data_IF_372891309636
#
_entry.id   IF_372891309636
#
_cell.length_a   1.000
_cell.length_b   1.000
_cell.length_c   1.000
_cell.angle_alpha   90.00
_cell.angle_beta   90.00
_cell.angle_gamma   90.00
#
_symmetry.space_group_name_H-M   'P 1'
#
loop_
_entity.id
_entity.type
_entity.pdbx_description
1 polymer ?
#
# COMPACT_ATOMS: atom_id res chain seq x y z
N UNK A 1 -30.12 -19.17 -7.77
CA UNK A 1 -30.92 -17.84 -7.82
C UNK A 1 -30.08 -16.73 -8.06
N UNK A 2 -30.22 -16.22 -9.43
CA UNK A 2 -29.45 -15.51 -9.84
C UNK A 2 -29.89 -14.18 -9.33
N UNK A 3 -28.29 -13.34 -9.34
CA UNK A 3 -28.94 -11.83 -9.47
C UNK A 3 -28.52 -11.09 -10.26
N UNK A 4 -29.85 -10.98 -10.64
CA UNK A 4 -29.44 -10.02 -12.01
C UNK A 4 -28.93 -8.92 -11.69
N UNK A 5 -27.99 -8.44 -12.58
CA UNK A 5 -27.46 -6.95 -12.70
C UNK A 5 -28.02 -6.25 -12.96
N UNK A 6 -28.41 -5.21 -11.89
CA UNK A 6 -29.27 -4.21 -12.12
C UNK A 6 -28.16 -2.42 -12.23
N UNK A 7 -27.50 -2.83 -13.16
CA UNK A 7 -26.96 -1.47 -14.11
C UNK A 7 -27.15 -1.34 -15.24
N UNK A 8 -27.43 0.03 -15.22
CA UNK A 8 -28.13 0.49 -16.15
C UNK A 8 -27.39 0.09 -17.72
N UNK A 9 -27.60 -0.40 -18.75
CA UNK A 9 -26.59 -0.51 -19.90
C UNK A 9 -25.55 0.79 -20.31
N UNK A 10 -24.37 0.34 -20.87
CA UNK A 10 -23.91 1.63 -21.44
C UNK A 10 -24.75 2.49 -22.66
N UNK A 11 -25.05 3.91 -22.62
CA UNK A 11 -26.18 4.51 -23.62
C UNK A 11 -27.43 4.76 -22.99
N UNK A 12 -27.78 5.00 -21.79
CA UNK A 12 -28.70 5.67 -20.98
C UNK A 12 -28.41 6.87 -20.91
N UNK A 13 -29.25 7.93 -22.10
CA UNK A 13 -28.86 9.21 -21.67
C UNK A 13 -29.83 9.50 -20.10
N UNK A 14 -29.61 9.97 -19.16
CA UNK A 14 -29.88 10.70 -17.57
C UNK A 14 -30.22 12.07 -18.09
N UNK A 15 -31.96 12.13 -18.10
CA UNK A 15 -32.50 13.25 -18.21
C UNK A 15 -31.79 14.67 -17.69
N UNK A 16 -31.26 15.32 -18.40
CA UNK A 16 -30.57 16.67 -17.98
C UNK A 16 -31.98 17.45 -16.96
N UNK A 17 -31.72 17.24 -15.85
CA UNK A 17 -33.33 17.31 -14.97
C UNK A 17 -32.79 17.58 -13.50
N UNK A 18 -31.96 16.57 -13.15
CA UNK A 18 -31.97 15.92 -11.49
C UNK A 18 -30.58 16.56 -11.07
N UNK A 19 -30.76 17.48 -10.10
CA UNK A 19 -29.91 17.63 -9.32
C UNK A 19 -28.54 16.42 -9.09
N UNK A 20 -27.87 16.23 -9.32
CA UNK A 20 -27.18 15.09 -9.79
C UNK A 20 -26.43 14.77 -8.00
N UNK A 21 -26.71 13.48 -7.44
CA UNK A 21 -26.65 13.86 -5.97
C UNK A 21 -25.54 13.04 -5.65
N UNK A 22 -25.24 12.75 -4.30
CA UNK A 22 -23.96 12.54 -3.73
C UNK A 22 -23.27 11.50 -4.48
N UNK A 23 -23.78 10.10 -4.55
CA UNK A 23 -23.69 8.96 -5.28
C UNK A 23 -23.45 9.05 -6.71
N UNK A 24 -23.70 10.09 -7.28
CA UNK A 24 -23.48 10.27 -9.40
C UNK A 24 -21.68 10.74 -9.15
N UNK A 25 -21.52 11.84 -7.76
CA UNK A 25 -20.64 12.26 -8.10
C UNK A 25 -18.95 11.17 -7.00
N UNK A 26 -20.01 10.46 -5.72
CA UNK A 26 -19.12 9.52 -5.46
C UNK A 26 -19.00 8.21 -6.95
N UNK A 27 -19.17 7.78 -7.61
CA UNK A 27 -19.42 6.94 -9.14
C UNK A 27 -18.50 7.79 -9.73
N UNK A 28 -18.58 8.61 -10.42
CA UNK A 28 -17.58 9.43 -11.26
C UNK A 28 -16.32 9.53 -10.15
N UNK A 29 -15.55 9.60 -9.54
CA UNK A 29 -14.75 9.87 -8.46
C UNK A 29 -13.85 8.29 -8.77
N UNK A 30 -14.96 7.30 -8.49
CA UNK A 30 -14.76 5.65 -8.58
C UNK A 30 -13.85 5.34 -9.83
N UNK A 31 -14.81 5.66 -11.28
CA UNK A 31 -14.40 5.66 -12.27
C UNK A 31 -13.20 6.15 -12.48
N UNK A 32 -12.69 7.45 -12.38
CA UNK A 32 -11.66 7.94 -12.36
C UNK A 32 -10.36 7.21 -12.04
N UNK A 33 -10.69 7.42 -10.57
CA UNK A 33 -9.52 6.22 -9.42
C UNK A 33 -9.13 4.91 -10.83
N UNK A 34 -10.25 4.54 -10.96
CA UNK A 34 -9.48 2.99 -12.36
C UNK A 34 -9.40 3.42 -13.05
N UNK A 35 -9.45 4.68 -14.33
CA UNK A 35 -8.71 5.20 -15.01
C UNK A 35 -7.34 5.09 -14.92
N UNK A 36 -6.67 5.52 -13.68
CA UNK A 36 -5.59 6.53 -13.51
C UNK A 36 -4.75 4.81 -13.58
N UNK A 37 -3.64 5.20 -13.88
CA UNK A 37 -2.40 4.44 -13.60
C UNK A 37 -2.00 3.42 -12.24
N UNK A 38 -1.33 2.67 -12.49
CA UNK A 38 -1.28 2.36 -10.77
C UNK A 38 -0.39 2.40 -10.26
N UNK A 39 0.77 2.98 -10.87
CA UNK A 39 1.28 4.08 -10.24
C UNK A 39 1.29 5.18 -9.73
N UNK A 40 -0.12 6.07 -10.53
CA UNK A 40 -0.06 7.04 -9.86
C UNK A 40 -1.23 6.93 -8.68
N UNK A 41 -1.98 5.98 -8.76
CA UNK A 41 -2.75 5.75 -7.95
C UNK A 41 -2.01 5.21 -6.60
N UNK A 42 -0.43 4.57 -6.59
CA UNK A 42 0.42 4.01 -5.42
C UNK A 42 1.01 5.59 -5.26
N UNK A 43 1.48 6.72 -5.78
CA UNK A 43 1.75 7.90 -5.73
C UNK A 43 1.01 8.78 -5.22
N UNK A 44 -0.56 9.06 -5.36
CA UNK A 44 -1.36 9.58 -4.28
C UNK A 44 -1.42 8.85 -3.31
N UNK A 45 -1.71 7.65 -2.87
CA UNK A 45 -1.76 6.72 -2.03
C UNK A 45 -0.34 7.36 -1.10
N UNK A 46 0.52 7.52 -1.50
CA UNK A 46 2.14 7.48 -0.41
C UNK A 46 1.81 9.24 -0.07
N UNK A 47 1.52 9.80 -1.29
CA UNK A 47 1.32 11.63 -0.71
C UNK A 47 0.00 11.96 0.46
N UNK A 48 -0.71 11.12 0.43
CA UNK A 48 -1.51 10.95 1.18
C UNK A 48 -1.09 10.38 2.84
N UNK A 49 -0.52 9.29 2.46
CA UNK A 49 0.09 9.13 3.70
C UNK A 49 1.07 9.84 4.18
N UNK A 50 2.00 10.55 3.41
CA UNK A 50 3.24 11.74 3.80
C UNK A 50 2.65 12.63 4.19
N UNK A 51 1.82 13.35 4.29
CA UNK A 51 1.34 14.20 4.83
C UNK A 51 0.88 14.35 6.08
N UNK A 52 0.80 13.09 7.06
CA UNK A 52 0.74 13.38 8.38
C UNK A 52 1.92 12.17 8.89
N UNK A 53 2.60 12.23 8.39
CA UNK A 53 3.64 10.61 9.11
C UNK A 53 4.30 11.61 9.94
N UNK A 54 4.88 12.97 9.97
CA UNK A 54 5.32 13.54 11.50
C UNK A 54 4.90 14.11 12.47
N UNK A 55 3.45 14.43 12.48
CA UNK A 55 2.17 14.52 13.47
C UNK A 55 2.29 14.60 14.22
N UNK A 56 3.22 13.25 14.74
CA UNK A 56 3.23 12.85 16.50
C UNK A 56 4.44 12.11 17.00
N UNK A 57 5.37 11.83 17.96
CA UNK A 57 6.32 11.30 18.28
C UNK A 57 6.06 9.58 18.32
N UNK A 58 7.33 9.32 18.40
CA UNK A 58 7.39 7.80 18.09
C UNK A 58 6.39 6.88 19.40
N UNK A 59 5.75 6.20 19.10
CA UNK A 59 5.34 5.48 20.15
C UNK A 59 6.02 4.19 20.55
N UNK A 60 6.11 4.84 21.78
CA UNK A 60 7.31 3.71 22.75
C UNK A 60 6.32 2.46 23.39
N UNK A 61 6.92 1.05 23.67
CA UNK A 61 8.60 0.81 23.05
C UNK A 61 8.33 0.11 21.54
N UNK A 62 7.34 0.42 21.24
CA UNK A 62 7.39 -1.14 19.98
C UNK A 62 8.17 0.20 18.72
N UNK A 63 7.68 0.95 18.06
CA UNK A 63 8.12 1.95 17.03
C UNK A 63 9.71 2.05 17.68
N UNK A 64 9.69 2.62 18.42
CA UNK A 64 11.43 2.75 19.21
C UNK A 64 12.27 2.16 19.10
N UNK A 65 11.78 0.69 19.73
CA UNK A 65 12.28 -0.54 19.17
C UNK A 65 12.73 -0.72 17.73
N UNK A 66 12.15 -0.86 16.68
CA UNK A 66 11.95 -1.09 15.26
C UNK A 66 12.81 0.39 14.69
N UNK A 67 13.11 1.82 15.42
CA UNK A 67 13.46 2.60 14.92
C UNK A 67 15.41 2.62 15.55
N UNK A 68 14.89 2.05 16.59
CA UNK A 68 16.03 2.40 17.38
C UNK A 68 17.31 0.98 16.48
N UNK A 69 16.79 -0.07 16.60
CA UNK A 69 17.74 -0.95 15.63
C UNK A 69 18.19 -0.24 13.87
N UNK A 70 17.31 -0.17 13.76
CA UNK A 70 17.67 0.87 12.12
C UNK A 70 18.97 1.95 12.43
N UNK A 71 18.24 2.82 13.32
CA UNK A 71 19.52 3.69 13.50
C UNK A 71 21.09 2.95 14.08
N UNK A 72 20.71 2.09 15.12
CA UNK A 72 22.13 1.51 15.45
C UNK A 72 23.00 0.93 14.49
N UNK A 73 22.52 0.15 13.08
CA UNK A 73 22.93 0.14 11.61
C UNK A 73 23.68 1.37 11.22
N UNK A 74 22.89 2.10 11.62
CA UNK A 74 23.26 3.05 10.67
C UNK A 74 24.74 3.83 11.00
N UNK A 75 24.39 4.17 12.45
CA UNK A 75 25.51 4.62 13.06
C UNK A 75 26.84 3.56 13.34
N UNK A 76 26.51 2.28 13.32
CA UNK A 76 28.07 1.38 13.50
C UNK A 76 28.18 1.09 11.76
N UNK A 77 27.66 1.03 11.13
CA UNK A 77 28.09 0.75 9.43
C UNK A 77 27.85 -1.05 9.73
N UNK A 78 27.25 -1.43 10.77
CA UNK A 78 27.25 -2.81 10.66
C UNK A 78 25.77 -3.33 10.92
N UNK A 79 25.64 -3.66 9.31
CA UNK A 79 23.62 -4.02 8.61
C UNK A 79 23.71 -5.55 8.57
N UNK A 80 24.99 -6.12 9.20
CA UNK A 80 24.50 -8.01 9.41
C UNK A 80 24.12 -8.10 10.71
N UNK A 81 24.51 -7.51 12.05
CA UNK A 81 23.79 -7.75 13.03
C UNK A 81 23.30 -6.75 13.62
N UNK A 82 21.44 -6.99 13.65
CA UNK A 82 20.84 -5.80 14.29
C UNK A 82 20.64 -5.73 15.82
N UNK A 83 21.60 -4.56 16.19
CA UNK A 83 21.38 -4.12 17.96
C UNK A 83 20.45 -3.18 18.45
N UNK A 84 20.31 -3.91 19.37
CA UNK A 84 19.32 -2.93 20.39
C UNK A 84 20.24 -2.50 21.57
N UNK A 85 20.32 -0.96 22.16
CA UNK A 85 20.82 -0.70 23.17
C UNK A 85 22.30 -1.76 23.36
N UNK A 86 23.07 -1.40 22.19
CA UNK A 86 24.55 -2.47 22.01
C UNK A 86 24.40 -3.91 22.10
N UNK A 87 23.05 -4.65 22.29
CA UNK A 87 23.08 -6.05 22.41
C UNK A 87 22.68 -6.62 21.15
N UNK A 88 22.98 -7.94 20.63
CA UNK A 88 22.50 -8.18 19.31
C UNK A 88 21.00 -8.76 19.62
N UNK A 89 19.95 -8.65 18.37
CA UNK A 89 18.55 -8.30 18.17
C UNK A 89 18.09 -9.04 17.19
N UNK A 90 18.29 -10.47 17.30
CA UNK A 90 18.10 -10.91 15.93
C UNK A 90 16.32 -11.33 16.31
N UNK A 91 15.26 -10.93 16.94
CA UNK A 91 13.93 -11.14 17.00
C UNK A 91 13.42 -10.98 15.83
N UNK A 92 13.61 -10.11 14.45
CA UNK A 92 13.22 -10.00 13.10
C UNK A 92 13.72 -10.55 11.89
N UNK A 93 13.26 -10.58 11.01
CA UNK A 93 13.96 -10.41 9.67
C UNK A 93 14.48 -9.04 9.25
N UNK A 94 15.60 -9.13 9.29
CA UNK A 94 16.35 -7.42 9.23
C UNK A 94 16.30 -6.63 7.61
N UNK A 95 15.16 -7.34 6.85
CA UNK A 95 14.79 -6.35 5.67
C UNK A 95 13.89 -5.19 6.31
N UNK A 96 13.34 -4.91 7.21
CA UNK A 96 12.53 -4.02 7.65
C UNK A 96 13.42 -2.74 8.26
N UNK A 97 14.69 -3.29 8.84
CA UNK A 97 15.73 -2.45 9.66
C UNK A 97 16.41 -1.83 8.56
N UNK A 98 16.75 -2.57 7.16
CA UNK A 98 17.77 -1.92 6.16
C UNK A 98 17.29 -0.95 5.64
N UNK A 99 15.95 -1.04 5.13
CA UNK A 99 14.63 0.09 4.73
C UNK A 99 14.86 1.36 5.45
N UNK A 100 14.07 0.62 6.46
CA UNK A 100 14.42 1.99 7.67
C UNK A 100 15.81 2.74 8.10
N UNK A 101 16.80 2.06 8.08
CA UNK A 101 18.09 2.82 7.89
C UNK A 101 17.97 3.63 6.87
N UNK A 102 17.87 2.90 5.63
CA UNK A 102 18.17 3.36 4.29
C UNK A 102 17.57 4.79 4.06
N UNK A 103 16.22 4.98 4.55
CA UNK A 103 15.10 5.87 4.74
C UNK A 103 15.70 7.41 5.93
N UNK A 104 16.25 6.56 6.91
CA UNK A 104 16.78 7.57 7.84
C UNK A 104 18.36 8.03 7.43
N UNK A 105 18.97 7.16 6.40
CA UNK A 105 20.21 8.11 5.80
C UNK A 105 19.83 8.75 4.86
N UNK A 106 19.19 8.96 4.21
CA UNK A 106 18.20 9.99 2.71
C UNK A 106 18.08 11.09 3.47
N UNK A 107 16.80 10.97 4.40
CA UNK A 107 15.97 11.71 4.81
C UNK A 107 16.34 12.75 6.42
N UNK A 108 17.22 11.92 6.67
CA UNK A 108 17.96 12.33 8.05
C UNK A 108 16.82 11.34 9.32
N UNK A 109 17.88 12.30 10.41
CA UNK A 109 17.04 10.72 11.68
C UNK A 109 15.64 11.90 11.80
N UNK A 110 14.49 11.53 11.79
CA UNK A 110 13.35 12.33 12.08
C UNK A 110 11.88 11.41 12.00
N UNK A 111 11.00 11.54 12.60
CA UNK A 111 9.57 10.95 12.65
C UNK A 111 8.72 10.73 10.93
N UNK A 112 9.69 11.30 10.19
CA UNK A 112 8.83 10.91 8.80
C UNK A 112 9.45 10.05 8.01
N UNK A 113 11.06 10.03 8.23
CA UNK A 113 12.36 8.85 7.50
C UNK A 113 11.91 7.57 8.39
N UNK A 114 11.37 7.59 9.78
CA UNK A 114 10.83 6.46 10.33
C UNK A 114 10.03 5.99 10.19
N UNK A 115 8.82 6.56 9.52
CA UNK A 115 7.37 5.94 9.15
C UNK A 115 7.16 5.86 7.82
N UNK A 116 8.74 6.24 6.90
CA UNK A 116 8.30 6.27 5.41
C UNK A 116 8.36 4.72 5.23
N UNK A 117 8.74 4.09 5.18
CA UNK A 117 8.83 2.50 5.08
C UNK A 117 7.46 1.72 4.80
N UNK A 118 6.61 1.85 6.41
CA UNK A 118 5.41 1.28 6.14
C UNK A 118 4.53 1.96 5.25
N UNK A 119 4.23 3.36 5.17
CA UNK A 119 3.78 3.80 4.43
C UNK A 119 4.25 4.10 3.01
N UNK A 120 5.04 3.65 2.14
CA UNK A 120 5.56 2.84 1.20
C UNK A 120 4.53 1.44 0.93
N UNK A 121 4.93 0.54 2.09
CA UNK A 121 4.52 -0.30 1.56
C UNK A 121 2.96 -0.74 1.11
N UNK A 122 2.49 0.19 2.24
CA UNK A 122 1.11 0.37 2.35
C UNK A 122 0.15 1.24 0.54
N UNK A 123 1.17 2.08 0.26
CA UNK A 123 0.92 2.47 -1.01
C UNK A 123 1.37 1.42 -2.11
N UNK A 124 2.39 0.67 -2.17
CA UNK A 124 2.60 -0.32 -3.02
C UNK A 124 1.36 -1.45 -3.02
N UNK A 125 0.74 -1.98 -1.88
CA UNK A 125 0.16 -2.70 -1.89
C UNK A 125 -1.28 -2.37 -2.29
N UNK A 126 -1.49 -1.25 -2.49
CA UNK A 126 -2.80 -0.59 -2.56
C UNK A 126 -2.75 -0.29 -4.27
N UNK A 127 -1.05 0.04 -4.72
CA UNK A 127 -1.31 -0.03 -6.24
C UNK A 127 -0.86 -1.51 -7.22
N UNK A 128 -0.38 -2.84 -6.03
CA UNK A 128 -0.66 -3.75 -6.57
C UNK A 128 -1.88 -4.36 -6.75
N UNK A 129 -2.92 -4.15 -6.03
CA UNK A 129 -4.43 -4.42 -5.95
C UNK A 129 -4.75 -3.69 -6.92
N UNK A 130 -5.05 -2.54 -7.36
CA UNK A 130 -5.39 -1.47 -8.37
C UNK A 130 -4.73 -2.28 -9.77
N UNK A 131 -3.22 -2.61 -9.52
CA UNK A 131 -3.03 -3.25 -11.01
C UNK A 131 -3.91 -4.27 -11.15
N UNK A 132 -3.87 -5.71 -10.27
CA UNK A 132 -4.35 -6.54 -10.11
C UNK A 132 -5.88 -6.88 -10.75
N UNK A 133 -6.37 -5.96 -10.14
CA UNK A 133 -8.00 -5.72 -10.50
C UNK A 133 -8.26 -5.10 -11.70
N UNK A 134 -7.56 -4.36 -11.91
CA UNK A 134 -7.87 -3.27 -13.46
C UNK A 134 -7.37 -4.34 -14.37
N UNK A 135 -6.63 -5.21 -14.42
CA UNK A 135 -6.05 -6.60 -15.36
C UNK A 135 -6.98 -7.77 -15.11
N UNK A 136 -7.45 -7.78 -14.27
CA UNK A 136 -8.49 -9.09 -14.35
C UNK A 136 -9.76 -9.28 -13.83
N UNK A 137 -10.29 -7.80 -13.14
CA UNK A 137 -12.01 -8.04 -13.28
C UNK A 137 -12.23 -6.19 -14.32
N UNK A 138 -12.06 -5.44 -13.46
CA UNK A 138 -12.47 -4.08 -14.07
C UNK A 138 -12.10 -3.14 -13.45
N UNK A 139 -12.47 -1.41 -13.97
CA UNK A 139 -12.03 -0.26 -13.51
C UNK A 139 -12.64 -0.01 -12.57
N UNK A 140 -14.38 -0.26 -12.32
CA UNK A 140 -14.43 0.07 -11.37
C UNK A 140 -14.65 -0.60 -10.50
N UNK A 141 -14.02 -1.97 -10.11
CA UNK A 141 -13.66 -2.52 -9.00
C UNK A 141 -11.86 -2.01 -8.67
N UNK A 142 -11.01 -1.86 -9.46
CA UNK A 142 -10.28 -1.27 -9.12
C UNK A 142 -9.75 0.03 -8.42
N UNK A 143 -11.10 0.98 -9.10
CA UNK A 143 -11.51 2.39 -8.69
C UNK A 143 -12.17 1.94 -7.07
N UNK A 144 -12.77 1.58 -6.85
CA UNK A 144 -13.52 0.90 -5.39
C UNK A 144 -12.60 0.61 -4.68
N UNK A 145 -11.84 -0.90 -5.13
CA UNK A 145 -10.60 -1.79 -4.39
C UNK A 145 -9.62 0.02 -3.35
N UNK A 146 -9.24 1.09 -4.63
CA UNK A 146 -8.34 2.01 -4.09
C UNK A 146 -9.25 2.60 -3.30
N UNK A 147 -9.99 3.32 -3.40
CA UNK A 147 -11.09 4.47 -2.27
C UNK A 147 -11.51 3.86 -1.05
N UNK A 148 -11.28 1.71 -0.87
CA UNK A 148 -12.09 1.68 0.20
C UNK A 148 -10.87 1.08 0.93
N UNK A 149 -9.38 1.06 0.50
CA UNK A 149 -8.23 0.76 0.82
C UNK A 149 -7.48 2.31 1.44
N UNK A 150 -7.94 3.61 0.58
CA UNK A 150 -6.87 4.52 1.30
C UNK A 150 -7.97 5.25 2.25
N UNK A 151 -9.44 4.78 2.40
CA UNK A 151 -10.21 5.37 3.16
C UNK A 151 -10.01 4.36 4.36
N UNK A 152 -9.80 3.08 4.78
CA UNK A 152 -9.28 2.76 5.98
C UNK A 152 -9.03 2.81 6.97
N UNK A 153 -9.53 2.79 7.89
CA UNK A 153 -8.62 3.51 9.05
C UNK A 153 -7.57 2.34 9.55
N UNK A 154 -7.97 0.97 9.60
CA UNK A 154 -6.83 0.33 10.04
C UNK A 154 -5.39 0.48 8.73
N UNK A 155 -6.20 0.05 7.53
CA UNK A 155 -4.47 0.98 6.76
C UNK A 155 -4.03 1.80 6.92
N UNK A 156 -4.57 2.86 7.67
CA UNK A 156 -4.05 4.42 7.92
C UNK A 156 -3.27 3.88 8.78
N UNK A 157 -3.63 3.57 10.00
CA UNK A 157 -3.20 3.46 11.22
C UNK A 157 -1.93 2.28 11.03
N UNK A 158 -1.95 1.79 10.21
CA UNK A 158 -0.96 0.25 10.09
C UNK A 158 0.38 1.29 9.15
N UNK A 159 -0.04 2.13 8.30
CA UNK A 159 1.11 2.97 7.35
C UNK A 159 2.01 3.99 8.24
N UNK A 160 0.80 4.34 9.29
CA UNK A 160 1.81 4.98 9.83
C UNK A 160 2.65 4.73 11.37
N UNK A 161 2.63 3.65 11.35
CA UNK A 161 3.15 2.88 12.83
C UNK A 161 4.46 2.18 11.91
N UNK A 162 6.00 2.81 12.58
CA UNK A 162 7.63 2.22 11.81
C UNK A 162 6.96 0.91 12.98
N UNK A 163 6.43 -0.17 12.52
CA UNK A 163 6.76 -1.39 12.66
C UNK A 163 6.63 -2.29 11.48
N UNK A 164 7.17 -3.68 11.68
CA UNK A 164 7.39 -4.76 10.41
C UNK A 164 6.31 -5.17 9.97
N UNK A 165 5.31 -5.18 10.36
CA UNK A 165 3.68 -5.98 9.76
C UNK A 165 2.91 -5.50 8.39
N UNK A 166 3.21 -4.19 8.38
CA UNK A 166 2.71 -3.18 6.89
C UNK A 166 4.31 -3.81 6.03
N UNK A 167 5.07 -3.85 6.20
CA UNK A 167 5.86 -5.01 5.49
C UNK A 167 6.00 -6.26 4.91
N UNK A 168 5.60 -7.28 5.97
CA UNK A 168 5.41 -8.37 6.18
C UNK A 168 3.90 -8.59 5.20
N UNK A 169 2.80 -7.64 5.75
CA UNK A 169 1.43 -7.87 4.64
C UNK A 169 1.75 -7.33 3.84
N UNK A 170 2.51 -5.79 2.58
CA UNK A 170 3.08 -5.76 1.80
C UNK A 170 3.13 -7.08 1.08
N UNK A 171 4.20 -7.93 1.17
CA UNK A 171 4.89 -8.44 0.55
C UNK A 171 4.09 -9.93 0.41
N UNK A 172 3.20 -10.69 1.51
CA UNK A 172 2.77 -11.55 1.67
C UNK A 172 1.33 -11.02 0.45
N UNK A 173 0.48 -10.37 0.34
CA UNK A 173 -0.05 -10.11 -0.58
C UNK A 173 0.39 -9.64 -2.26
N UNK A 174 1.29 -9.28 -2.08
CA UNK A 174 2.31 -9.23 -3.43
C UNK A 174 2.49 -10.41 -4.01
N UNK A 175 3.26 -11.60 -3.14
CA UNK A 175 3.20 -13.02 -3.24
C UNK A 175 1.69 -13.36 -3.34
N UNK A 176 0.44 -13.52 -3.51
CA UNK A 176 -0.63 -13.71 -3.35
C UNK A 176 -1.60 -12.74 -4.94
N UNK A 177 -1.17 -11.65 -5.02
CA UNK A 177 -1.37 -11.14 -6.10
C UNK A 177 -0.51 -11.89 -7.52
N UNK A 178 1.05 -12.05 -7.68
CA UNK A 178 1.73 -12.49 -8.72
C UNK A 178 1.48 -14.00 -9.00
N UNK A 179 1.11 -14.67 -7.83
CA UNK A 179 0.51 -16.26 -8.09
C UNK A 179 -0.86 -16.38 -8.56
N UNK A 180 -2.01 -15.66 -8.18
CA UNK A 180 -3.02 -15.47 -8.64
C UNK A 180 -3.26 -15.22 -10.50
N UNK A 181 -2.35 -13.87 -10.35
CA UNK A 181 -1.77 -14.00 -11.65
C UNK A 181 -1.20 -14.78 -12.80
N UNK A 182 -0.09 -15.23 -11.95
CA UNK A 182 0.50 -16.65 -13.01
C UNK A 182 -0.56 -17.29 -13.28
N UNK A 183 -1.97 -17.97 -12.11
CA UNK A 183 -2.69 -19.28 -12.04
C UNK A 183 -3.86 -18.33 -13.30
N UNK A 184 -4.23 -17.37 -12.96
CA UNK A 184 -4.95 -16.96 -13.89
C UNK A 184 -4.74 -16.65 -15.66
N UNK A 185 -3.39 -16.21 -15.93
CA UNK A 185 -2.78 -16.76 -17.38
C UNK A 185 -2.47 -18.06 -17.72
N UNK A 186 -2.39 -19.10 -17.03
CA UNK A 186 -2.15 -20.60 -17.08
C UNK A 186 -3.61 -20.82 -17.88
N UNK A 187 -5.00 -20.70 -17.07
CA UNK A 187 -6.02 -20.36 -17.12
C UNK A 187 -6.43 -20.20 -18.67
N UNK A 188 -6.27 -19.25 -19.39
CA UNK A 188 -6.12 -18.56 -20.19
C UNK A 188 -5.41 -18.99 -22.02
N UNK A 189 -4.63 -20.20 -21.40
CA UNK A 189 -3.60 -20.99 -22.25
C UNK A 189 -2.61 -20.03 -22.60
N UNK A 190 -1.88 -19.24 -21.63
CA UNK A 190 -0.44 -18.53 -21.85
C UNK A 190 0.36 -19.44 -21.33
N UNK A 191 1.65 -19.76 -22.24
CA UNK A 191 2.53 -20.50 -21.36
C UNK A 191 3.11 -19.54 -20.53
N UNK A 192 3.74 -19.98 -19.49
CA UNK A 192 4.17 -19.09 -18.54
C UNK A 192 5.72 -19.59 -18.67
N UNK A 193 6.09 -18.11 -19.68
CA UNK A 193 7.77 -17.97 -19.52
C UNK A 193 8.05 -17.27 -18.61
N UNK A 194 9.29 -17.86 -17.62
CA UNK A 194 9.91 -16.57 -16.98
C UNK A 194 11.13 -15.82 -18.05
N UNK A 195 10.64 -14.85 -18.08
CA UNK A 195 11.17 -13.45 -19.02
C UNK A 195 12.31 -12.70 -17.71
#
# INVERSE_FOLDING_TARGET
>A
MSIENSFPPAGVTVPLGHARGPAYWLSLGVQRLGTLSSLSVGLLALLWFALTLGVYPLLIPDEGRYVGVALSMLESGDYLVPRLDGLPFFHKPPLHYWLTALSLKVLGVNFVAARLVPALMAALLIAGMHAFLKRHASLQHAGWTALILLSSPLLFGASHYANLDMTVAALISSCVLLGGHAALQVEQGHSYRWA
#
